data_IF_743797254415
#
_entry.id   IF_743797254415
#
_cell.length_a   1.000
_cell.length_b   1.000
_cell.length_c   1.000
_cell.angle_alpha   90.00
_cell.angle_beta   90.00
_cell.angle_gamma   90.00
#
_symmetry.space_group_name_H-M   'P 1'
#
loop_
_entity.id
_entity.type
_entity.pdbx_description
1 polymer ?
#
# COMPACT_ATOMS: atom_id res chain seq x y z
N UNK A 1 5.55 17.31 16.23
CA UNK A 1 5.54 16.54 14.82
C UNK A 1 4.15 17.40 13.91
N UNK A 2 4.88 18.23 13.41
CA UNK A 2 3.85 19.64 13.33
C UNK A 2 3.34 18.73 11.85
N UNK A 3 3.27 17.96 11.00
CA UNK A 3 3.16 17.17 9.95
C UNK A 3 3.07 15.76 9.43
N UNK A 4 2.97 14.84 10.44
CA UNK A 4 2.98 13.41 10.21
C UNK A 4 1.56 12.88 10.45
N UNK A 5 1.51 11.93 9.92
CA UNK A 5 0.00 11.38 10.24
C UNK A 5 0.46 10.87 12.29
N UNK A 6 -1.33 10.65 12.53
CA UNK A 6 -1.56 10.60 13.97
C UNK A 6 -0.92 9.16 14.40
N UNK A 7 -0.92 7.93 13.54
CA UNK A 7 -0.15 7.09 13.89
C UNK A 7 1.53 7.65 14.41
N UNK A 8 2.07 7.82 13.14
CA UNK A 8 3.27 8.17 13.35
C UNK A 8 3.63 8.67 14.70
N UNK A 9 2.68 9.84 14.33
CA UNK A 9 3.10 10.67 15.56
C UNK A 9 2.99 9.80 17.01
N UNK A 10 1.99 9.34 17.45
CA UNK A 10 1.59 8.63 18.55
C UNK A 10 2.63 7.13 18.86
N UNK A 11 3.34 6.92 17.62
CA UNK A 11 4.35 5.77 17.92
C UNK A 11 5.85 6.47 18.30
N UNK A 12 6.01 7.83 17.79
CA UNK A 12 7.24 9.03 17.93
C UNK A 12 6.61 9.20 19.81
N UNK A 13 5.83 9.04 19.95
CA UNK A 13 5.32 9.51 21.77
C UNK A 13 5.37 8.36 22.30
N UNK A 14 5.21 6.96 21.91
CA UNK A 14 4.98 6.00 22.54
C UNK A 14 6.65 5.41 22.44
N UNK A 15 7.71 6.15 21.29
CA UNK A 15 9.00 5.88 21.77
C UNK A 15 9.79 6.76 22.76
N UNK A 16 9.65 8.10 22.68
CA UNK A 16 9.54 9.20 23.93
C UNK A 16 9.53 8.42 25.42
N UNK A 17 8.50 7.72 25.36
CA UNK A 17 7.77 7.25 26.65
C UNK A 17 9.03 6.02 26.86
N UNK A 18 9.85 5.54 26.01
CA UNK A 18 10.55 4.31 26.75
C UNK A 18 9.93 3.23 26.36
N UNK A 19 9.11 3.08 25.47
CA UNK A 19 8.40 1.63 24.58
C UNK A 19 9.06 1.40 23.33
N UNK A 20 9.16 0.14 22.84
CA UNK A 20 10.16 0.10 22.14
C UNK A 20 9.12 -0.94 20.93
N UNK A 21 9.50 -1.24 19.53
CA UNK A 21 8.90 -1.99 19.13
C UNK A 21 9.06 -3.31 19.36
N UNK A 22 8.13 -4.25 19.42
CA UNK A 22 6.45 -3.93 18.54
C UNK A 22 5.57 -3.07 19.58
N UNK A 23 5.82 -3.02 20.78
CA UNK A 23 4.86 -2.40 21.61
C UNK A 23 4.36 -0.93 21.24
N UNK A 24 5.37 0.00 20.79
CA UNK A 24 5.44 1.02 20.34
C UNK A 24 4.31 1.42 18.83
N UNK A 25 3.55 0.11 18.07
CA UNK A 25 2.93 0.15 17.26
C UNK A 25 1.45 -0.35 18.12
N UNK A 26 1.31 -1.38 18.51
CA UNK A 26 0.64 -2.33 19.47
C UNK A 26 0.04 -1.16 20.71
N UNK A 27 0.62 -0.19 21.33
CA UNK A 27 -0.48 0.42 21.73
C UNK A 27 -0.49 1.96 21.39
N UNK A 28 -0.35 1.94 20.18
CA UNK A 28 -0.82 2.80 19.22
C UNK A 28 -2.48 2.94 18.99
N UNK A 29 -2.79 3.99 19.07
CA UNK A 29 -4.36 3.87 19.20
C UNK A 29 -5.15 4.03 17.78
N UNK A 30 -4.19 4.68 16.88
CA UNK A 30 -3.87 4.60 15.69
C UNK A 30 -2.92 3.07 14.97
N UNK A 31 -3.27 2.03 15.35
CA UNK A 31 -2.19 1.18 14.99
C UNK A 31 -3.12 0.27 13.80
N UNK A 32 -3.87 0.54 13.57
CA UNK A 32 -4.69 -0.39 11.99
C UNK A 32 -4.70 0.80 10.90
N UNK A 33 -4.46 1.83 11.05
CA UNK A 33 -4.24 3.02 10.19
C UNK A 33 -3.65 2.49 9.13
N UNK A 34 -3.49 2.89 7.49
CA UNK A 34 -3.11 2.22 6.74
C UNK A 34 -1.51 3.29 6.28
N UNK A 35 -1.21 4.22 6.92
CA UNK A 35 0.25 4.43 7.40
C UNK A 35 1.37 3.52 7.07
N UNK A 36 1.09 2.51 6.92
CA UNK A 36 2.18 1.56 7.06
C UNK A 36 2.46 1.29 5.26
N UNK A 37 1.23 0.74 5.37
CA UNK A 37 0.70 0.15 3.99
C UNK A 37 1.05 1.17 2.51
N UNK A 38 1.38 2.38 2.94
CA UNK A 38 1.33 3.44 1.70
C UNK A 38 2.71 3.42 1.71
N UNK A 39 3.68 2.93 2.75
CA UNK A 39 5.11 3.85 2.74
C UNK A 39 6.13 2.29 2.12
N UNK A 40 5.19 1.33 2.17
CA UNK A 40 6.08 -0.18 2.18
C UNK A 40 6.32 -0.87 0.52
N UNK A 41 5.91 0.27 -0.38
CA UNK A 41 6.39 0.22 -1.67
C UNK A 41 8.19 -0.10 -1.76
N UNK A 42 8.92 0.42 -1.67
CA UNK A 42 10.33 0.22 -1.43
C UNK A 42 10.72 -1.01 -1.29
N UNK A 43 10.11 -1.84 -0.24
CA UNK A 43 10.21 -3.23 0.56
C UNK A 43 9.99 -4.10 -0.53
N UNK A 44 8.82 -3.75 -1.08
CA UNK A 44 8.99 -5.21 -1.91
C UNK A 44 9.58 -4.82 -3.40
N UNK A 45 9.81 -3.51 -3.71
CA UNK A 45 10.97 -3.39 -4.23
C UNK A 45 12.30 -3.80 -4.54
N UNK A 46 12.62 -3.94 -3.32
CA UNK A 46 14.11 -4.45 -2.99
C UNK A 46 13.85 -6.41 -2.72
N UNK A 47 13.05 -6.35 -2.71
CA UNK A 47 12.98 -8.10 -2.29
C UNK A 47 11.83 -8.52 -3.68
N UNK A 48 12.48 -7.92 -4.82
CA UNK A 48 11.53 -8.29 -6.09
C UNK A 48 11.59 -10.26 -6.33
N UNK A 49 10.82 -10.64 -6.38
CA UNK A 49 10.46 -12.00 -6.58
C UNK A 49 10.76 -12.94 -5.45
N UNK A 50 10.91 -12.27 -4.07
CA UNK A 50 10.58 -13.22 -2.67
C UNK A 50 9.49 -12.16 -1.93
N UNK A 51 8.25 -12.39 -2.23
CA UNK A 51 7.57 -11.75 -1.24
C UNK A 51 7.25 -12.60 -0.06
N UNK A 52 7.95 -13.81 0.48
CA UNK A 52 7.85 -13.76 1.84
C UNK A 52 8.99 -13.38 2.66
N UNK A 53 10.21 -12.63 1.65
CA UNK A 53 10.99 -11.88 2.39
C UNK A 53 10.72 -10.22 2.86
N UNK A 54 9.85 -10.24 1.90
CA UNK A 54 8.70 -8.60 1.78
C UNK A 54 7.97 -8.40 2.64
N UNK A 55 7.08 -9.82 3.01
CA UNK A 55 6.26 -9.36 4.13
C UNK A 55 7.21 -9.21 5.39
N UNK A 56 8.72 -10.28 5.83
CA UNK A 56 8.97 -10.28 6.90
C UNK A 56 9.84 -8.80 6.61
N UNK A 57 10.37 -8.28 5.87
CA UNK A 57 10.85 -6.76 6.43
C UNK A 57 9.84 -5.74 6.57
N UNK A 58 8.78 -5.76 5.37
CA UNK A 58 7.34 -4.87 5.84
C UNK A 58 6.83 -4.77 7.60
N UNK A 59 6.95 -6.07 8.08
CA UNK A 59 6.74 -6.55 9.42
C UNK A 59 7.78 -5.41 10.38
N UNK A 60 9.33 -5.64 10.02
CA UNK A 60 9.76 -4.96 10.92
C UNK A 60 9.75 -3.42 10.52
N UNK A 61 9.49 -2.57 9.60
CA UNK A 61 9.30 -1.56 9.42
C UNK A 61 7.58 -1.15 10.30
N UNK A 62 6.48 -2.01 9.67
CA UNK A 62 5.04 -1.27 10.46
C UNK A 62 5.35 -1.47 11.78
N UNK A 63 5.64 -2.11 12.74
CA UNK A 63 5.49 -2.79 13.87
C UNK A 63 6.16 -1.65 14.82
N UNK A 64 7.03 -0.73 14.40
CA UNK A 64 7.11 0.47 14.92
C UNK A 64 5.99 1.87 15.31
N UNK A 65 5.00 1.60 14.32
CA UNK A 65 3.69 2.28 14.25
C UNK A 65 2.41 1.66 14.40
N UNK A 66 2.34 0.26 14.02
CA UNK A 66 1.29 -0.30 13.83
C UNK A 66 1.42 -1.82 14.37
N UNK A 67 0.19 -2.18 14.12
CA UNK A 67 -0.34 -3.60 14.88
C UNK A 67 -1.25 -4.31 13.94
N UNK A 68 -1.48 -5.88 14.29
CA UNK A 68 -2.58 -6.57 13.39
C UNK A 68 -2.31 -6.14 12.59
N UNK A 69 -3.66 -5.70 11.67
CA UNK A 69 -4.35 -5.28 10.20
C UNK A 69 -3.53 -4.34 9.73
N UNK A 70 -2.83 -3.13 10.63
CA UNK A 70 -2.19 -2.09 10.23
C UNK A 70 -0.68 -2.64 10.01
N UNK A 71 0.06 -3.86 10.22
CA UNK A 71 0.89 -4.90 10.01
C UNK A 71 0.49 -5.87 8.62
N UNK A 72 -0.22 -6.49 8.24
CA UNK A 72 -0.87 -7.55 7.36
C UNK A 72 -1.27 -6.52 6.04
N UNK A 73 -1.63 -5.48 6.51
CA UNK A 73 -1.56 -4.62 5.40
C UNK A 73 -0.23 -3.94 4.52
N UNK A 74 0.59 -4.04 5.29
CA UNK A 74 2.22 -3.12 5.16
C UNK A 74 2.31 -4.94 4.47
N UNK A 75 2.06 -5.82 4.96
CA UNK A 75 2.91 -7.04 4.58
C UNK A 75 2.28 -7.76 2.86
N UNK A 76 0.95 -7.07 2.96
CA UNK A 76 -0.04 -7.47 1.67
C UNK A 76 0.25 -6.49 0.24
N UNK A 77 0.53 -5.14 0.89
CA UNK A 77 1.25 -4.34 -0.49
C UNK A 77 3.11 -4.82 -0.57
N UNK A 78 3.95 -5.10 0.00
CA UNK A 78 4.91 -5.14 0.14
C UNK A 78 5.11 -6.32 -1.10
N UNK A 79 4.24 -7.53 -0.36
CA UNK A 79 4.16 -9.04 -0.60
C UNK A 79 3.69 -8.85 -2.51
N UNK A 80 2.64 -7.99 -2.50
CA UNK A 80 2.32 -7.74 -3.92
C UNK A 80 2.83 -6.80 -5.02
N UNK A 81 3.74 -6.13 -4.81
CA UNK A 81 4.71 -5.40 -5.01
C UNK A 81 6.36 -6.22 -5.52
N UNK A 82 6.54 -7.07 -4.33
CA UNK A 82 7.47 -8.15 -4.73
C UNK A 82 7.18 -8.92 -6.05
N UNK A 83 5.85 -9.38 -6.10
CA UNK A 83 5.43 -10.25 -7.23
C UNK A 83 5.24 -9.81 -8.41
N UNK A 84 4.75 -8.31 -8.16
CA UNK A 84 4.87 -7.75 -9.39
C UNK A 84 6.14 -7.03 -10.10
N UNK A 85 7.26 -6.94 -9.63
CA UNK A 85 8.65 -6.69 -9.86
C UNK A 85 9.02 -7.92 -10.76
N UNK A 86 8.52 -9.11 -10.65
CA UNK A 86 9.12 -10.69 -11.16
C UNK A 86 7.50 -11.05 -12.08
N UNK A 87 7.59 -9.77 -12.44
CA UNK A 87 6.41 -10.28 -13.58
C UNK A 87 5.37 -11.29 -13.46
N UNK A 88 4.92 -11.24 -12.14
CA UNK A 88 4.21 -12.15 -11.58
C UNK A 88 2.65 -11.21 -12.60
N UNK A 89 1.67 -12.31 -12.74
CA UNK A 89 0.05 -12.33 -13.19
C UNK A 89 -0.66 -11.53 -12.20
N UNK A 90 -1.93 -10.48 -12.79
CA UNK A 90 -2.85 -10.29 -11.71
C UNK A 90 -2.96 -11.08 -10.85
N UNK A 91 -3.73 -12.03 -10.76
CA UNK A 91 -3.98 -13.02 -9.91
C UNK A 91 -2.96 -13.55 -8.84
N UNK A 92 -1.92 -14.14 -9.14
CA UNK A 92 -0.43 -13.73 -8.16
C UNK A 92 -0.71 -13.07 -7.53
N UNK A 93 -0.35 -11.52 -8.02
CA UNK A 93 0.08 -10.47 -7.44
C UNK A 93 -1.13 -10.28 -6.18
N UNK A 94 -2.51 -10.67 -6.71
CA UNK A 94 -3.20 -10.70 -5.80
C UNK A 94 -3.29 -11.48 -4.70
N UNK A 95 -3.39 -12.21 -4.96
CA UNK A 95 -3.30 -13.90 -4.15
C UNK A 95 -2.25 -13.79 -3.02
N UNK A 96 -0.64 -12.99 -3.48
CA UNK A 96 0.15 -12.56 -2.73
C UNK A 96 -0.17 -11.35 -1.71
N UNK A 97 -1.01 -10.85 -2.04
CA UNK A 97 -1.73 -9.78 -0.72
C UNK A 97 -2.63 -10.47 -0.15
N UNK A 98 -3.92 -11.28 -0.65
CA UNK A 98 -4.43 -12.03 0.03
C UNK A 98 -3.84 -13.09 1.63
N UNK A 99 -2.86 -13.64 1.28
CA UNK A 99 -2.02 -14.87 2.06
C UNK A 99 -1.41 -13.99 2.48
N UNK A 100 -0.92 -12.59 2.51
CA UNK A 100 0.23 -12.26 3.84
C UNK A 100 -1.31 -11.65 4.85
N UNK A 101 -2.34 -12.03 4.95
CA UNK A 101 -3.69 -11.30 5.77
C UNK A 101 -3.49 -12.85 6.30
N UNK A 102 -3.82 -13.09 7.69
CA UNK A 102 -4.53 -14.39 8.41
C UNK A 102 -5.86 -14.41 8.43
N UNK A 103 -5.93 -15.80 8.26
CA UNK A 103 -7.47 -16.66 7.78
C UNK A 103 -8.51 -15.62 8.51
N UNK A 104 -8.42 -15.30 10.07
CA UNK A 104 -9.48 -14.98 11.29
C UNK A 104 -8.77 -13.23 11.15
N UNK A 105 -8.07 -12.68 10.45
CA UNK A 105 -8.33 -11.28 10.30
C UNK A 105 -9.14 -10.34 9.61
N UNK A 106 -9.66 -9.18 10.43
CA UNK A 106 -10.29 -8.26 9.24
C UNK A 106 -10.03 -8.26 8.29
N UNK A 107 -9.04 -7.54 8.13
CA UNK A 107 -8.32 -7.82 6.43
C UNK A 107 -8.67 -8.30 5.96
N UNK A 108 -8.02 -9.81 6.02
CA UNK A 108 -8.51 -11.18 4.79
C UNK A 108 -9.99 -11.01 5.01
N UNK A 109 -10.42 -10.91 5.70
CA UNK A 109 -12.45 -10.71 5.47
C UNK A 109 -12.71 -9.86 4.25
N UNK A 110 -12.27 -8.82 4.54
CA UNK A 110 -12.42 -7.56 3.96
C UNK A 110 -11.95 -8.08 2.50
N UNK A 111 -10.54 -8.66 2.09
CA UNK A 111 -10.30 -8.96 1.11
C UNK A 111 -10.79 -9.68 0.17
N UNK A 112 -11.45 -11.17 0.71
CA UNK A 112 -12.15 -11.89 0.46
C UNK A 112 -13.70 -11.86 -0.13
N UNK A 113 -14.37 -10.99 0.74
CA UNK A 113 -15.45 -10.24 0.52
C UNK A 113 -15.46 -9.26 -0.76
N UNK A 114 -14.50 -8.51 -0.51
CA UNK A 114 -14.37 -7.57 -1.89
C UNK A 114 -14.17 -7.89 -3.17
N UNK A 115 -12.93 -8.99 -3.50
CA UNK A 115 -12.72 -9.79 -4.22
C UNK A 115 -13.73 -10.67 -4.84
N UNK A 116 -14.71 -11.29 -3.94
CA UNK A 116 -16.08 -11.55 -4.74
C UNK A 116 -16.93 -10.61 -5.21
N UNK A 117 -16.63 -9.95 -4.66
CA UNK A 117 -17.82 -8.27 -5.57
C UNK A 117 -17.05 -8.16 -6.99
N UNK A 118 -15.33 -7.69 -7.03
CA UNK A 118 -15.11 -7.73 -8.49
C UNK A 118 -15.39 -9.18 -9.62
N UNK A 119 -15.29 -10.13 -8.82
CA UNK A 119 -15.02 -11.41 -9.80
C UNK A 119 -16.92 -11.49 -10.18
N UNK A 120 -17.98 -10.93 -9.71
CA UNK A 120 -19.41 -10.72 -10.38
C UNK A 120 -19.30 -9.72 -11.37
N UNK A 121 -18.43 -8.64 -11.16
CA UNK A 121 -18.58 -7.50 -12.02
C UNK A 121 -18.06 -7.18 -13.15
N UNK A 122 -18.55 -6.32 -14.45
CA UNK A 122 -18.12 -6.18 -15.79
C UNK A 122 -17.03 -5.03 -15.91
N UNK A 123 -17.12 -4.14 -14.56
CA UNK A 123 -16.75 -3.18 -14.44
C UNK A 123 -16.60 -2.44 -12.86
N UNK A 124 -15.60 -1.18 -12.71
CA UNK A 124 -15.28 -0.84 -11.19
C UNK A 124 -16.37 0.16 -11.24
N UNK A 125 -17.12 1.03 -12.55
CA UNK A 125 -18.38 1.55 -12.28
C UNK A 125 -19.48 1.01 -11.74
N UNK A 126 -19.44 -0.41 -12.16
CA UNK A 126 -20.43 -1.72 -11.63
C UNK A 126 -20.37 -1.72 -9.70
N UNK A 127 -19.04 -2.39 -9.57
CA UNK A 127 -18.62 -2.73 -8.43
C UNK A 127 -18.32 -1.65 -7.53
N UNK A 128 -18.42 -0.87 -7.91
CA UNK A 128 -18.00 0.36 -6.65
C UNK A 128 -18.73 0.78 -5.82
N UNK A 129 -19.83 0.65 -5.96
CA UNK A 129 -21.37 0.72 -4.59
C UNK A 129 -21.00 0.03 -3.97
N UNK A 130 -21.35 -1.61 -4.49
CA UNK A 130 -21.13 -2.78 -3.65
C UNK A 130 -19.55 -2.62 -2.67
N UNK A 131 -19.15 -2.11 -3.37
CA UNK A 131 -17.29 -2.44 -2.83
C UNK A 131 -17.42 -1.36 -1.66
N UNK A 132 -18.06 -0.07 -1.93
CA UNK A 132 -17.74 1.11 -0.84
C UNK A 132 -18.78 0.26 0.39
N UNK A 133 -19.97 0.16 0.10
CA UNK A 133 -21.09 -0.35 1.04
C UNK A 133 -20.31 -1.61 1.97
N UNK A 134 -19.36 -2.37 1.24
CA UNK A 134 -18.71 -3.39 1.71
C UNK A 134 -17.66 -3.35 2.47
N UNK A 135 -16.94 -2.31 2.67
CA UNK A 135 -15.83 -2.03 3.14
C UNK A 135 -15.55 -0.63 4.01
N UNK A 136 -16.55 0.04 3.69
CA UNK A 136 -16.83 1.72 4.83
C UNK A 136 -16.87 1.73 5.94
N UNK A 137 -15.98 1.71 6.77
CA UNK A 137 -15.72 2.42 8.28
C UNK A 137 -15.71 3.43 8.88
N UNK A 138 -16.04 3.56 10.17
CA UNK A 138 -16.40 5.00 10.81
C UNK A 138 -14.39 5.36 10.79
N UNK A 139 -13.75 4.40 11.34
CA UNK A 139 -12.53 4.10 11.36
C UNK A 139 -11.88 4.95 9.97
N UNK A 140 -11.06 6.44 10.03
CA UNK A 140 -10.71 6.65 8.70
C UNK A 140 -9.12 6.10 8.23
N UNK A 141 -9.09 5.70 7.23
CA UNK A 141 -7.95 5.12 6.58
C UNK A 141 -7.46 3.90 6.89
N UNK A 142 -8.86 3.04 7.78
CA UNK A 142 -8.26 1.88 8.17
C UNK A 142 -7.65 0.71 6.88
N UNK A 143 -6.88 0.05 7.34
CA UNK A 143 -6.27 -1.15 6.62
C UNK A 143 -6.95 -2.12 5.74
N UNK A 144 -8.14 -2.32 6.56
CA UNK A 144 -9.30 -3.37 5.42
C UNK A 144 -10.07 -2.95 4.80
N UNK A 145 -10.25 -1.27 5.10
CA UNK A 145 -11.06 -0.73 3.97
C UNK A 145 -9.74 -0.46 2.87
N UNK A 146 -8.77 0.75 3.07
CA UNK A 146 -8.31 0.90 1.84
C UNK A 146 -7.69 0.23 1.40
N UNK A 147 -6.68 -0.75 1.74
CA UNK A 147 -6.20 -1.62 1.42
C UNK A 147 -6.62 -2.84 0.69
N UNK A 148 -8.18 -3.32 1.10
CA UNK A 148 -9.28 -3.73 0.20
C UNK A 148 -9.60 -2.91 -1.49
N UNK A 149 -9.51 -1.98 -0.65
CA UNK A 149 -10.22 -1.32 -1.95
C UNK A 149 -9.07 -1.26 -3.25
N UNK A 150 -8.39 -0.58 -2.38
CA UNK A 150 -6.67 -0.69 -3.77
C UNK A 150 -6.47 -2.03 -4.23
N UNK A 151 -6.50 -3.19 -3.68
CA UNK A 151 -6.38 -4.72 -4.22
C UNK A 151 -7.24 -4.91 -5.22
N UNK A 152 -8.87 -4.51 -4.90
CA UNK A 152 -10.62 -4.89 -5.89
C UNK A 152 -9.65 -3.69 -7.14
N UNK A 153 -9.05 -2.67 -7.04
CA UNK A 153 -8.59 -1.39 -8.30
C UNK A 153 -7.63 -2.14 -9.12
N UNK A 154 -6.85 -2.40 -8.52
CA UNK A 154 -5.77 -2.88 -9.31
C UNK A 154 -6.23 -4.16 -9.78
N UNK A 155 -7.10 -5.15 -9.88
CA UNK A 155 -7.33 -6.11 -10.14
C UNK A 155 -8.54 -5.90 -11.24
N UNK A 156 -9.59 -4.91 -11.49
CA UNK A 156 -10.31 -4.80 -11.97
C UNK A 156 -9.52 -3.72 -13.43
N UNK A 157 -8.78 -3.24 -13.30
CA UNK A 157 -8.16 -2.48 -14.45
C UNK A 157 -6.84 -3.23 -15.04
N UNK A 158 -6.95 -4.51 -14.64
CA UNK A 158 -5.89 -5.83 -15.07
C UNK A 158 -4.46 -5.12 -14.80
N UNK A 159 -3.90 -4.07 -14.01
CA UNK A 159 -2.86 -3.80 -13.53
C UNK A 159 -2.56 -2.92 -14.41
N UNK A 160 -3.05 -2.40 -15.25
CA UNK A 160 -3.26 -1.05 -16.09
C UNK A 160 -2.89 0.20 -14.76
N UNK A 161 -1.52 0.49 -15.25
CA UNK A 161 -1.21 1.97 -14.44
C UNK A 161 -2.39 2.88 -14.81
N UNK A 162 -2.37 3.20 -15.60
CA UNK A 162 -3.23 4.87 -15.91
C UNK A 162 -4.41 4.71 -15.63
N UNK A 163 -5.27 3.27 -15.73
CA UNK A 163 -6.62 2.99 -15.41
C UNK A 163 -6.68 2.91 -13.64
N UNK A 164 -5.52 2.53 -13.73
CA UNK A 164 -5.49 2.28 -11.82
C UNK A 164 -5.15 3.78 -10.83
N UNK A 165 -4.29 4.37 -11.31
CA UNK A 165 -4.00 5.75 -11.10
C UNK A 165 -5.95 6.09 -10.74
N UNK A 166 -6.09 6.44 -11.69
CA UNK A 166 -7.45 7.71 -12.21
C UNK A 166 -8.32 6.13 -11.26
N UNK A 167 -8.71 5.50 -11.10
CA UNK A 167 -9.82 5.26 -10.36
C UNK A 167 -9.86 4.99 -8.96
N UNK A 168 -7.85 4.61 -8.45
CA UNK A 168 -7.95 5.07 -7.01
C UNK A 168 -7.67 5.87 -6.67
N UNK A 169 -7.47 7.30 -7.51
CA UNK A 169 -7.79 8.83 -6.93
C UNK A 169 -9.12 9.14 -6.96
N UNK A 170 -9.97 8.69 -7.73
CA UNK A 170 -11.36 8.43 -7.57
C UNK A 170 -12.29 7.56 -7.07
N UNK A 171 -11.34 7.04 -6.02
CA UNK A 171 -12.45 5.80 -5.02
C UNK A 171 -13.18 6.32 -4.08
N UNK A 172 -12.45 7.61 -3.75
CA UNK A 172 -13.44 8.60 -2.27
C UNK A 172 -12.30 7.53 -1.66
N UNK A 173 -12.95 8.08 -0.04
CA UNK A 173 -12.44 7.66 1.28
C UNK A 173 -11.04 8.28 0.88
N UNK A 174 -9.98 7.23 1.39
CA UNK A 174 -8.55 7.86 1.41
C UNK A 174 -7.64 7.42 0.29
N UNK A 175 -8.25 8.08 -0.76
CA UNK A 175 -8.19 8.00 -2.01
C UNK A 175 -6.56 8.14 -2.44
N UNK A 176 -5.92 8.76 -1.86
CA UNK A 176 -4.59 8.71 -1.77
C UNK A 176 -3.46 8.16 -1.36
N UNK A 177 -4.39 7.08 -0.25
CA UNK A 177 -3.45 6.03 -0.22
C UNK A 177 -3.71 4.69 -1.00
N UNK A 178 -4.79 4.87 -1.81
CA UNK A 178 -5.39 3.82 -2.52
C UNK A 178 -4.59 3.86 -3.91
N UNK A 179 -4.52 5.19 -4.22
CA UNK A 179 -4.58 5.72 -5.55
C UNK A 179 -2.03 5.32 -5.69
N UNK A 180 -1.92 5.34 -4.13
CA UNK A 180 -0.25 5.31 -4.42
C UNK A 180 -0.12 3.70 -3.97
N UNK A 181 -1.12 2.57 -3.47
CA UNK A 181 -0.94 1.26 -3.22
C UNK A 181 -1.07 0.74 -4.99
N UNK A 182 -2.14 1.27 -5.95
CA UNK A 182 -2.64 1.02 -7.14
C UNK A 182 -1.30 1.19 -7.70
N UNK A 183 -0.44 2.02 -7.78
CA UNK A 183 -0.02 3.23 -8.47
C UNK A 183 2.20 2.36 -8.50
N UNK A 184 2.13 1.77 -6.93
CA UNK A 184 3.09 1.17 -6.84
C UNK A 184 3.22 -0.16 -7.03
N UNK A 185 1.91 -1.07 -6.69
CA UNK A 185 2.06 -2.46 -7.49
C UNK A 185 1.91 -2.31 -9.08
N UNK A 186 0.73 -1.70 -9.78
CA UNK A 186 0.94 -1.34 -11.36
C UNK A 186 2.11 -0.69 -11.80
N UNK A 187 2.75 0.04 -11.30
CA UNK A 187 4.33 0.52 -11.41
C UNK A 187 5.23 -0.34 -11.70
N UNK A 188 5.37 -0.96 -10.68
CA UNK A 188 6.59 -2.42 -10.21
C UNK A 188 5.66 -3.61 -11.42
N UNK A 189 4.54 -3.76 -12.22
CA UNK A 189 4.41 -4.25 -13.06
C UNK A 189 4.58 -3.91 -14.47
N UNK A 190 4.62 -2.75 -14.77
CA UNK A 190 4.91 -1.72 -16.23
C UNK A 190 5.75 -1.35 -15.92
N UNK A 191 6.63 -1.31 -15.52
CA UNK A 191 7.73 -0.34 -15.54
C UNK A 191 7.89 1.16 -15.90
N UNK A 192 8.91 1.91 -15.77
CA UNK A 192 8.56 3.24 -16.16
C UNK A 192 7.59 4.03 -17.57
N UNK A 193 8.03 2.95 -18.63
CA UNK A 193 7.65 2.78 -19.69
C UNK A 193 6.29 2.43 -19.87
N UNK A 194 5.50 1.79 -18.96
CA UNK A 194 4.23 2.13 -18.57
C UNK A 194 3.18 3.45 -17.67
N UNK A 195 3.83 3.77 -17.49
CA UNK A 195 3.79 5.31 -16.74
C UNK A 195 3.67 6.61 -17.76
N UNK A 196 2.31 7.19 -17.96
CA UNK A 196 2.65 8.41 -18.84
C UNK A 196 4.03 9.19 -18.34
N UNK A 197 4.15 9.94 -19.56
CA UNK A 197 5.68 10.90 -18.99
C UNK A 197 5.65 12.02 -18.73
N UNK A 198 4.16 13.09 -18.45
CA UNK A 198 4.14 13.95 -18.11
C UNK A 198 3.53 13.71 -16.69
N UNK A 199 3.40 12.41 -16.31
CA UNK A 199 2.79 12.25 -14.89
C UNK A 199 3.93 11.99 -13.93
N UNK A 200 4.61 10.88 -14.80
CA UNK A 200 6.11 10.73 -14.36
C UNK A 200 7.27 11.91 -13.84
N UNK A 201 7.28 12.93 -14.76
CA UNK A 201 8.10 13.80 -14.55
C UNK A 201 7.53 15.25 -13.53
N UNK A 202 6.13 15.12 -13.61
CA UNK A 202 5.34 16.27 -12.79
C UNK A 202 5.74 15.31 -11.06
N UNK A 203 6.25 14.36 -11.03
CA UNK A 203 6.34 14.08 -9.82
C UNK A 203 7.56 13.17 -9.50
N UNK A 204 8.69 14.05 -10.20
CA UNK A 204 9.73 13.50 -10.29
C UNK A 204 10.74 14.15 -9.33
N UNK A 205 10.41 15.52 -8.49
CA UNK A 205 10.79 16.30 -7.70
C UNK A 205 9.55 16.71 -6.45
N UNK A 206 10.52 16.00 -5.25
CA UNK A 206 9.42 16.27 -4.16
C UNK A 206 9.51 17.72 -3.93
N UNK A 207 7.77 18.04 -3.31
CA UNK A 207 8.49 19.57 -3.06
C UNK A 207 9.38 19.97 -1.50
N UNK A 208 9.38 19.20 -0.96
CA UNK A 208 9.87 18.81 0.26
C UNK A 208 9.13 19.46 1.56
N UNK A 209 7.29 19.35 1.25
CA UNK A 209 6.63 20.72 1.80
C UNK A 209 6.29 19.46 3.34
N UNK A 210 6.16 18.05 3.25
CA UNK A 210 6.32 17.34 4.28
C UNK A 210 6.92 16.88 5.22
N UNK A 211 8.58 16.70 4.43
CA UNK A 211 9.84 16.12 4.82
C UNK A 211 10.86 17.10 3.79
N UNK A 212 11.38 18.05 4.53
CA UNK A 212 12.29 19.22 4.13
C UNK A 212 13.49 18.56 3.77
N UNK A 213 13.93 17.16 3.91
CA UNK A 213 15.21 16.88 3.45
C UNK A 213 14.56 16.30 2.10
N UNK A 214 13.75 15.69 2.07
CA UNK A 214 13.58 15.54 0.41
C UNK A 214 13.16 16.76 -0.70
N UNK A 215 13.41 17.56 -0.32
CA UNK A 215 13.30 18.62 -1.30
C UNK A 215 14.20 18.77 -2.67
N UNK A 216 13.90 18.74 -3.98
CA UNK A 216 14.92 18.71 -4.86
C UNK A 216 15.45 17.25 -5.09
N UNK A 217 15.31 16.11 -4.07
CA UNK A 217 15.75 14.36 -4.57
C UNK A 217 15.21 14.35 -5.80
N UNK A 218 15.58 13.37 -6.67
CA UNK A 218 15.50 12.59 -7.88
C UNK A 218 14.69 11.42 -7.66
N UNK A 219 13.12 11.13 -7.33
CA UNK A 219 12.84 10.47 -7.36
C UNK A 219 13.12 8.83 -8.49
N UNK A 220 13.86 9.17 -9.74
CA UNK A 220 13.91 8.27 -10.56
C UNK A 220 15.39 7.91 -10.44
N UNK A 221 16.29 8.90 -9.34
CA UNK A 221 17.80 8.13 -9.10
C UNK A 221 17.68 7.18 -7.81
N UNK A 222 16.79 7.64 -7.39
CA UNK A 222 16.07 6.97 -5.77
C UNK A 222 15.28 5.45 -5.89
N UNK A 223 14.93 5.52 -7.38
CA UNK A 223 14.43 4.02 -7.78
C UNK A 223 15.25 3.09 -8.80
N UNK A 224 16.29 4.14 -9.16
CA UNK A 224 17.13 3.48 -9.82
C UNK A 224 18.54 2.22 -8.81
N UNK A 225 18.90 3.38 -7.48
CA UNK A 225 19.42 2.74 -6.51
C UNK A 225 18.61 1.60 -5.57
N UNK A 226 16.97 1.68 -5.29
CA UNK A 226 16.49 0.80 -5.14
C UNK A 226 16.77 -0.61 -5.96
N UNK A 227 16.92 -0.47 -6.94
CA UNK A 227 16.73 -1.78 -7.86
C UNK A 227 18.12 -1.90 -8.18
N UNK A 228 19.25 -1.47 -7.78
CA UNK A 228 20.44 -1.81 -7.69
C UNK A 228 20.53 -2.63 -6.27
N UNK A 229 20.00 -2.72 -5.47
CA UNK A 229 20.07 -4.00 -4.67
C UNK A 229 19.06 -4.85 -4.78
N UNK A 230 19.01 -5.21 -5.76
CA UNK A 230 17.98 -6.38 -6.26
C UNK A 230 18.84 -7.35 -6.51
N UNK A 231 19.26 -8.21 -5.61
CA UNK A 231 20.32 -9.44 -5.77
C UNK A 231 19.87 -10.32 -7.16
#
# INVERSE_FOLDING_TARGET
>A
FPRGGASEREAALNIKRGLLPPETGRFNSYNISDGAAMRVGPIGIVNAGDPARARQQAEIDAQISHWRDGIWGAQAVAAAVATAMADGTVDEIVAAAVDAAPADSWLRHTLEKSLAIVDGAASLEEAWMPLHHALVTEYKAAVPEAVSEAICVFKLTGGDFRKGIIYGSNFGRDSDTIAAIVGAISGAKCGLSGIPPAWAEKCRYPSGTCLAFTKGLDIFDLGQKLSDLIG
#
